data_IF_891197160278
#
_entry.id   IF_891197160278
#
_cell.length_a   1.000
_cell.length_b   1.000
_cell.length_c   1.000
_cell.angle_alpha   90.00
_cell.angle_beta   90.00
_cell.angle_gamma   90.00
#
_symmetry.space_group_name_H-M   'P 1'
#
loop_
_entity.id
_entity.type
_entity.pdbx_description
1 polymer ?
#
# COMPACT_ATOMS: atom_id res chain seq x y z
N UNK A 1 12.90 9.57 9.20
CA UNK A 1 13.00 8.11 9.24
C UNK A 1 12.64 7.92 7.66
N UNK A 2 13.31 6.50 7.51
CA UNK A 2 12.39 6.40 6.32
C UNK A 2 11.33 5.60 5.99
N UNK A 3 10.51 6.63 5.28
CA UNK A 3 8.92 6.02 4.72
C UNK A 3 9.24 4.20 4.67
N UNK A 4 10.28 3.89 4.28
CA UNK A 4 10.16 2.36 3.78
C UNK A 4 9.62 1.33 5.03
N UNK A 5 10.26 2.04 6.30
CA UNK A 5 9.96 0.87 6.98
C UNK A 5 8.94 1.59 8.06
N UNK A 6 7.88 0.38 8.35
CA UNK A 6 6.95 0.74 9.07
C UNK A 6 5.96 -0.39 9.56
N UNK A 7 4.98 -0.57 10.13
CA UNK A 7 4.23 -1.60 10.88
C UNK A 7 3.92 -2.51 9.60
N UNK A 8 4.23 -3.93 9.78
CA UNK A 8 3.11 -4.78 8.93
C UNK A 8 2.15 -5.14 9.09
N UNK A 9 1.33 -5.11 7.74
CA UNK A 9 -0.42 -5.64 7.53
C UNK A 9 -0.37 -6.69 6.82
N UNK A 10 -1.10 -7.73 7.43
CA UNK A 10 -1.17 -9.09 6.76
C UNK A 10 -2.24 -10.04 6.50
N UNK A 11 -2.56 -10.89 6.15
CA UNK A 11 -3.65 -11.65 6.68
C UNK A 11 -3.41 -13.12 6.96
N UNK A 12 -4.31 -13.62 7.70
CA UNK A 12 -4.21 -14.94 7.84
C UNK A 12 -4.46 -16.18 7.35
N UNK A 13 -3.72 -17.49 7.69
CA UNK A 13 -3.78 -18.61 6.63
C UNK A 13 -5.50 -18.60 6.22
N UNK A 14 -5.97 -18.22 6.31
CA UNK A 14 -7.79 -18.62 6.02
C UNK A 14 -8.54 -17.28 5.57
N UNK A 15 -8.01 -16.11 5.98
CA UNK A 15 -8.57 -14.96 5.44
C UNK A 15 -7.02 -14.00 4.67
N UNK A 16 -6.43 -14.67 3.96
CA UNK A 16 -5.29 -13.98 2.83
C UNK A 16 -5.56 -12.07 2.35
N UNK A 17 -6.71 -12.15 1.97
CA UNK A 17 -7.41 -10.78 1.84
C UNK A 17 -7.57 -9.76 3.03
N UNK A 18 -7.53 -10.26 4.12
CA UNK A 18 -7.66 -9.61 5.38
C UNK A 18 -6.46 -8.51 5.96
N UNK A 19 -6.72 -7.45 6.13
CA UNK A 19 -5.68 -6.26 6.08
C UNK A 19 -5.71 -6.16 7.94
N UNK A 20 -5.07 -7.36 8.47
CA UNK A 20 -4.82 -6.85 10.20
C UNK A 20 -3.33 -6.89 10.50
N UNK A 21 -3.05 -6.20 11.53
CA UNK A 21 -1.74 -6.23 12.04
C UNK A 21 -1.07 -7.65 12.43
N UNK A 22 0.26 -7.55 11.42
CA UNK A 22 1.01 -8.82 11.55
C UNK A 22 2.25 -8.76 13.16
N UNK A 23 1.26 -9.79 13.82
CA UNK A 23 2.26 -9.71 15.55
C UNK A 23 3.12 -10.92 15.33
N UNK A 24 4.09 -11.06 15.74
CA UNK A 24 4.88 -12.32 16.33
C UNK A 24 5.28 -12.01 17.90
N UNK A 25 4.48 -12.31 18.82
CA UNK A 25 5.05 -12.31 19.85
C UNK A 25 5.85 -13.19 20.45
N UNK A 26 7.18 -12.47 21.05
CA UNK A 26 7.79 -12.85 21.32
C UNK A 26 8.17 -13.19 23.08
N UNK A 27 8.27 -13.91 23.88
CA UNK A 27 8.31 -14.30 25.21
C UNK A 27 9.41 -13.96 25.90
N UNK A 28 9.44 -13.72 26.80
CA UNK A 28 10.70 -14.05 28.11
C UNK A 28 10.67 -15.61 28.45
N UNK A 29 11.86 -15.96 29.46
CA UNK A 29 11.35 -17.03 30.59
C UNK A 29 10.46 -17.09 31.46
N UNK A 30 9.87 -16.17 31.63
CA UNK A 30 8.53 -15.88 32.97
C UNK A 30 7.27 -15.87 32.12
N UNK A 31 7.43 -15.95 30.99
CA UNK A 31 6.50 -15.60 29.76
C UNK A 31 5.56 -14.89 29.78
N UNK A 32 6.25 -13.20 30.06
CA UNK A 32 6.42 -11.84 29.84
C UNK A 32 6.11 -11.52 28.18
N UNK A 33 5.64 -11.06 27.80
CA UNK A 33 5.34 -10.22 26.01
C UNK A 33 6.97 -9.36 26.18
N UNK A 34 7.63 -8.90 25.60
CA UNK A 34 8.84 -8.39 25.34
C UNK A 34 8.77 -7.70 24.15
N UNK A 35 8.36 -8.21 23.25
CA UNK A 35 7.77 -7.82 21.38
C UNK A 35 6.94 -8.54 20.81
N UNK A 36 6.38 -7.87 19.91
CA UNK A 36 5.05 -8.28 18.92
C UNK A 36 4.49 -7.61 17.98
N UNK A 37 5.05 -6.93 17.63
CA UNK A 37 4.67 -5.72 16.61
C UNK A 37 6.29 -5.96 15.50
N UNK A 38 5.50 -6.73 14.25
CA UNK A 38 6.25 -6.51 12.77
C UNK A 38 6.41 -5.37 12.51
N UNK A 39 7.96 -4.30 12.30
CA UNK A 39 8.03 -3.54 11.74
C UNK A 39 9.27 -4.00 10.66
N UNK A 40 8.89 -3.75 9.28
CA UNK A 40 10.21 -4.19 8.17
C UNK A 40 9.75 -3.39 6.97
N UNK A 41 10.11 -3.33 5.74
CA UNK A 41 9.66 -2.66 4.25
C UNK A 41 8.22 -2.93 4.28
N UNK A 42 7.59 -1.48 3.99
CA UNK A 42 5.89 -1.43 3.86
C UNK A 42 6.15 -1.15 2.48
N UNK A 43 7.27 -0.56 1.31
CA UNK A 43 6.52 -0.69 0.46
C UNK A 43 5.65 -0.63 -0.80
N UNK A 44 5.37 -2.06 -0.80
CA UNK A 44 4.43 -2.42 -1.31
C UNK A 44 3.46 -2.53 -0.96
N UNK A 45 3.18 -2.53 0.39
CA UNK A 45 2.17 -2.32 1.77
C UNK A 45 1.54 -0.72 1.44
N UNK A 46 1.85 0.40 1.42
CA UNK A 46 1.82 1.76 0.61
C UNK A 46 1.45 1.77 -0.50
N UNK A 47 1.95 1.49 -1.69
CA UNK A 47 1.13 1.16 -2.35
C UNK A 47 -0.06 0.25 -2.49
N UNK A 48 -0.22 -0.51 -2.23
CA UNK A 48 -1.40 -1.30 -2.24
C UNK A 48 -2.78 -0.35 -1.38
N UNK A 49 -2.51 -0.17 -0.53
CA UNK A 49 -3.06 0.59 0.84
C UNK A 49 -3.43 1.98 0.17
N UNK A 50 -2.76 2.54 -1.04
CA UNK A 50 -3.27 3.93 -1.81
C UNK A 50 -4.00 3.42 -2.95
N UNK A 51 -3.46 2.53 -3.90
CA UNK A 51 -4.44 1.65 -4.73
C UNK A 51 -6.11 1.18 -4.60
N UNK A 52 -6.01 0.99 -3.26
CA UNK A 52 -7.20 0.05 -3.06
C UNK A 52 -8.33 1.37 -2.26
N UNK A 53 -7.45 2.47 -1.53
CA UNK A 53 -8.51 3.61 -1.01
C UNK A 53 -8.51 4.69 -2.03
N UNK A 54 -9.99 5.27 -1.19
CA UNK A 54 -10.50 6.50 -1.95
C UNK A 54 -9.99 7.67 -1.30
N UNK A 55 -10.22 8.25 -2.14
CA UNK A 55 -10.20 10.59 -1.64
C UNK A 55 -11.51 10.40 -0.15
N UNK A 56 -10.63 10.41 0.70
CA UNK A 56 -11.68 11.14 1.77
C UNK A 56 -11.17 9.91 2.81
N UNK A 57 -10.90 8.94 2.62
CA UNK A 57 -10.97 7.85 3.03
C UNK A 57 -9.31 7.90 4.61
N UNK A 58 -8.68 8.69 4.14
CA UNK A 58 -7.62 8.91 4.98
C UNK A 58 -8.02 10.60 5.79
N UNK A 59 -8.08 10.27 7.35
CA UNK A 59 -8.06 11.55 8.20
C UNK A 59 -7.21 12.32 7.87
N UNK A 60 -6.33 12.11 7.59
CA UNK A 60 -5.24 12.91 7.90
C UNK A 60 -4.86 13.85 6.77
N UNK A 61 -5.30 13.06 5.54
CA UNK A 61 -5.13 13.76 4.22
C UNK A 61 -6.28 13.24 3.20
N UNK A 62 -7.21 13.98 3.47
CA UNK A 62 -8.25 13.65 2.95
C UNK A 62 -8.43 13.38 0.79
N UNK A 63 -7.29 14.23 0.57
CA UNK A 63 -7.18 14.27 -0.71
C UNK A 63 -6.78 13.11 -1.15
N UNK A 64 -5.81 11.61 -0.55
CA UNK A 64 -5.02 10.66 -0.31
C UNK A 64 -6.16 9.81 -0.79
N UNK A 65 -5.73 8.68 -2.46
CA UNK A 65 -6.38 7.48 -2.42
C UNK A 65 -6.67 7.22 -4.06
N UNK A 66 -6.46 6.16 -4.54
CA UNK A 66 -7.17 6.04 -5.89
C UNK A 66 -8.08 5.63 -6.57
N UNK A 67 -8.70 4.72 -5.55
CA UNK A 67 -9.79 3.98 -5.90
C UNK A 67 -9.92 3.51 -7.02
N UNK A 68 -9.01 2.37 -7.14
CA UNK A 68 -8.31 1.90 -8.51
C UNK A 68 -10.06 0.94 -8.54
N UNK A 69 -10.33 0.24 -7.98
CA UNK A 69 -11.69 -0.52 -8.41
C UNK A 69 -12.67 0.07 -9.24
N UNK A 70 -12.92 1.62 -9.22
CA UNK A 70 -13.53 2.31 -10.02
C UNK A 70 -13.17 2.36 -11.15
N UNK A 71 -12.00 1.73 -11.86
CA UNK A 71 -11.68 1.76 -13.27
C UNK A 71 -12.02 0.33 -14.03
N UNK A 72 -12.54 -0.40 -12.94
CA UNK A 72 -13.75 -1.52 -13.70
C UNK A 72 -14.58 -1.08 -14.68
N UNK A 73 -15.09 0.12 -14.05
CA UNK A 73 -16.47 0.81 -14.70
C UNK A 73 -15.96 1.54 -15.73
N UNK A 74 -14.59 1.94 -15.76
CA UNK A 74 -13.91 2.73 -17.07
C UNK A 74 -13.20 2.49 -17.95
N UNK A 75 -12.79 3.41 -19.24
CA UNK A 75 -12.35 2.76 -19.98
C UNK A 75 -11.10 3.69 -20.31
N UNK A 76 -10.88 4.55 -19.92
CA UNK A 76 -9.82 5.46 -19.46
C UNK A 76 -8.79 5.34 -19.05
N UNK A 77 -8.05 4.27 -19.14
CA UNK A 77 -6.55 4.07 -18.84
C UNK A 77 -5.38 4.97 -18.32
N UNK A 78 -5.63 6.29 -19.88
CA UNK A 78 -4.19 7.27 -19.03
C UNK A 78 -5.13 8.07 -17.88
N UNK A 79 -6.13 8.51 -17.80
CA UNK A 79 -6.74 9.50 -16.59
C UNK A 79 -6.48 8.38 -15.44
N UNK A 80 -6.14 6.70 -15.95
CA UNK A 80 -5.96 6.28 -14.10
C UNK A 80 -4.17 6.04 -14.27
N UNK A 81 -3.88 6.13 -15.26
CA UNK A 81 -2.18 6.25 -14.64
C UNK A 81 -2.00 7.51 -14.31
N UNK A 82 -2.46 8.66 -14.77
CA UNK A 82 -2.06 10.13 -14.58
C UNK A 82 -2.33 10.29 -13.19
N UNK A 83 -3.84 9.58 -12.49
CA UNK A 83 -4.03 9.76 -10.98
C UNK A 83 -3.18 8.61 -10.16
N UNK A 84 -3.13 7.87 -10.39
CA UNK A 84 -1.64 6.69 -9.58
C UNK A 84 -0.43 7.68 -9.87
N UNK A 85 -0.25 8.46 -10.84
CA UNK A 85 1.14 8.87 -10.62
C UNK A 85 0.82 10.17 -9.44
N UNK A 86 0.08 10.97 -9.59
CA UNK A 86 -0.40 12.48 -8.87
C UNK A 86 -0.32 11.70 -7.40
N UNK A 87 -1.01 10.72 -7.25
CA UNK A 87 -1.54 10.20 -5.67
C UNK A 87 -0.24 9.52 -5.02
N UNK A 88 0.58 9.13 -5.67
CA UNK A 88 1.85 8.25 -5.40
C UNK A 88 3.28 9.43 -5.38
N UNK A 89 3.13 10.06 -6.11
CA UNK A 89 3.63 11.51 -5.39
C UNK A 89 3.08 12.50 -4.44
N UNK A 90 2.04 12.40 -3.73
CA UNK A 90 1.70 13.15 -2.96
C UNK A 90 2.44 12.50 -1.73
N UNK A 91 2.65 11.02 -1.69
CA UNK A 91 2.57 10.08 -0.44
C UNK A 91 4.65 10.04 -0.72
N UNK A 92 5.76 10.80 -1.44
CA UNK A 92 6.47 10.50 -2.22
C UNK A 92 7.21 9.91 -2.83
N UNK A 93 6.12 8.69 -3.30
CA UNK A 93 7.07 7.81 -4.19
C UNK A 93 6.84 7.87 -5.39
N UNK A 94 8.31 7.44 -5.68
CA UNK A 94 8.77 8.07 -7.18
C UNK A 94 8.18 6.73 -8.03
N UNK A 95 7.40 7.19 -9.58
CA UNK A 95 7.00 6.21 -10.00
C UNK A 95 8.20 5.63 -11.49
N UNK A 96 8.82 4.84 -11.49
CA UNK A 96 9.83 4.53 -12.72
C UNK A 96 9.30 3.82 -13.63
N UNK A 97 8.18 3.18 -13.67
CA UNK A 97 7.55 2.45 -14.87
C UNK A 97 5.80 2.20 -14.25
N UNK A 98 5.23 2.41 -15.03
CA UNK A 98 3.61 2.53 -15.28
C UNK A 98 2.93 2.00 -16.09
N UNK A 99 2.83 0.69 -16.34
CA UNK A 99 1.77 0.17 -17.56
C UNK A 99 0.58 -0.38 -16.97
N UNK A 100 -0.29 0.26 -17.68
CA UNK A 100 -1.74 -0.20 -17.24
C UNK A 100 -2.72 0.26 -18.68
N UNK A 101 -2.99 -0.67 -19.29
CA UNK A 101 -3.09 -1.13 -20.97
C UNK A 101 -4.17 -1.77 -20.89
N UNK A 102 -5.06 -1.85 -22.03
CA UNK A 102 -6.14 -3.22 -22.07
C UNK A 102 -5.51 -4.50 -22.29
N UNK A 103 -5.72 -5.53 -22.30
CA UNK A 103 -5.14 -6.60 -21.91
C UNK A 103 -3.76 -6.79 -21.97
N UNK A 104 -3.09 -6.31 -21.11
CA UNK A 104 -1.87 -5.82 -21.06
C UNK A 104 -1.64 -6.63 -18.73
N UNK A 105 -0.48 -6.98 -18.19
CA UNK A 105 -0.11 -6.83 -17.06
C UNK A 105 -0.07 -5.69 -16.67
N UNK A 106 -0.78 -5.71 -15.51
CA UNK A 106 -0.97 -4.77 -14.77
C UNK A 106 0.69 -4.33 -14.14
N UNK A 107 1.48 -3.22 -14.62
CA UNK A 107 2.84 -3.17 -14.00
C UNK A 107 3.25 -1.93 -13.08
N UNK A 108 3.37 -2.00 -11.80
CA UNK A 108 3.98 -0.65 -10.94
C UNK A 108 4.96 -0.72 -10.38
N UNK A 109 6.39 -0.03 -11.12
CA UNK A 109 7.48 -0.08 -10.50
C UNK A 109 7.53 1.73 -9.77
N UNK A 110 7.68 1.66 -8.44
CA UNK A 110 8.20 2.77 -7.68
C UNK A 110 8.20 2.31 -6.40
N UNK A 111 9.33 3.40 -6.17
CA UNK A 111 10.09 3.35 -4.53
C UNK A 111 10.11 5.00 -4.23
N UNK A 112 10.21 5.16 -2.46
CA UNK A 112 10.44 6.23 -2.27
C UNK A 112 12.42 6.64 -2.35
N UNK A 113 12.20 7.67 -2.82
CA UNK A 113 13.51 8.41 -3.24
C UNK A 113 14.41 7.96 -1.61
N UNK A 114 15.65 7.73 -1.93
CA UNK A 114 16.98 7.38 -0.55
C UNK A 114 17.09 8.40 -0.36
#
# INVERSE_FOLDING_TARGET
>A
MSKKIGIQIQGDGEHPDFMDLHVDVQRNSEGLIIQGIVVNDIVEQNKSLLLITHPGEWKMSPTLGIGLSNMLLDHDYLEWRHRIREQFAQDELVVYRLDLFPNKPFVIDANYKK
#
